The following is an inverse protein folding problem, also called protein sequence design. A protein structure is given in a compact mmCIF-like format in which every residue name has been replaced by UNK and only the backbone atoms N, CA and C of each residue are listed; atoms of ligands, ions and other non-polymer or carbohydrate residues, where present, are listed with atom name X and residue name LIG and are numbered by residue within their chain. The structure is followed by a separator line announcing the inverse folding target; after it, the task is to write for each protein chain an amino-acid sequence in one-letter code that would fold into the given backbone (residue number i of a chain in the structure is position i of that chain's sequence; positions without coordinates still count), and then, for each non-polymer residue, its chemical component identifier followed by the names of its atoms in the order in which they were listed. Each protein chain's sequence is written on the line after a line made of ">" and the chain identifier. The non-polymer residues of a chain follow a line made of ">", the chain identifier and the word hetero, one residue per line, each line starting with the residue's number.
data_IF_071292594054
#
_entry.id   IF_071292594054
#
_cell.length_a   1.000
_cell.length_b   1.000
_cell.length_c   1.000
_cell.angle_alpha   90.00
_cell.angle_beta   90.00
_cell.angle_gamma   90.00
#
_symmetry.space_group_name_H-M   'P 1'
#
loop_
_entity.id
_entity.type
_entity.pdbx_description
1 polymer ?
#
# COMPACT_ATOMS: atom_id res chain seq x y z
N UNK A 1 2.05 -17.02 -13.29
CA UNK A 1 0.83 -17.04 -12.29
C UNK A 1 1.07 -17.59 -10.51
N UNK A 2 2.40 -17.47 -10.23
CA UNK A 2 2.40 -17.60 -8.44
C UNK A 2 2.31 -16.64 -7.35
N UNK A 3 3.46 -15.14 -8.10
CA UNK A 3 3.66 -14.09 -7.45
C UNK A 3 1.76 -13.11 -7.26
N UNK A 4 0.78 -13.89 -7.82
CA UNK A 4 -0.45 -13.12 -7.59
C UNK A 4 -0.94 -13.27 -6.04
N UNK A 5 -0.98 -14.85 -6.00
CA UNK A 5 -1.52 -14.63 -4.54
C UNK A 5 -0.93 -14.47 -3.34
N UNK A 6 0.81 -14.70 -4.05
CA UNK A 6 1.49 -14.14 -2.51
C UNK A 6 1.87 -12.59 -2.19
N UNK A 7 1.47 -11.55 -3.38
CA UNK A 7 1.13 -10.54 -2.90
C UNK A 7 -0.57 -9.84 -2.04
N UNK A 8 -1.42 -11.08 -2.85
CA UNK A 8 -2.85 -10.54 -2.04
C UNK A 8 -3.14 -10.92 -0.77
N UNK A 9 -1.98 -12.05 -0.17
CA UNK A 9 -2.01 -12.59 1.75
C UNK A 9 -1.23 -11.23 1.94
N UNK A 10 0.15 -10.79 1.08
CA UNK A 10 0.82 -9.51 1.97
C UNK A 10 -0.07 -8.55 2.33
N UNK A 11 -1.05 -8.06 1.23
CA UNK A 11 -2.10 -6.88 1.17
C UNK A 11 -2.92 -7.18 2.32
N UNK A 12 -3.50 -8.20 2.00
CA UNK A 12 -4.55 -8.67 3.19
C UNK A 12 -4.03 -8.50 4.80
N UNK A 13 -2.61 -8.39 5.55
CA UNK A 13 -2.03 -7.89 6.30
C UNK A 13 -1.99 -6.50 6.56
N UNK A 14 -2.32 -6.05 5.65
CA UNK A 14 -2.47 -4.27 5.71
C UNK A 14 -3.58 -4.08 6.05
N UNK A 15 -4.85 -4.64 6.26
CA UNK A 15 -5.96 -4.42 6.04
C UNK A 15 -6.60 -4.31 7.55
N UNK A 16 -7.39 -3.66 8.59
CA UNK A 16 -7.99 -3.16 9.47
C UNK A 16 -8.83 -4.76 10.20
N UNK A 17 -8.44 -5.06 10.98
CA UNK A 17 -9.18 -6.44 11.90
C UNK A 17 -10.76 -6.68 11.24
N UNK A 18 -11.37 -5.37 11.13
CA UNK A 18 -12.55 -5.54 10.53
C UNK A 18 -12.59 -5.89 8.51
N UNK A 19 -11.91 -5.50 8.22
CA UNK A 19 -11.70 -5.89 7.49
C UNK A 19 -11.14 -7.37 6.51
N UNK A 20 -9.73 -7.69 7.37
CA UNK A 20 -9.61 -8.55 7.48
C UNK A 20 -10.15 -10.37 7.85
N UNK A 21 -11.14 -9.64 8.44
CA UNK A 21 -12.53 -10.71 8.75
C UNK A 21 -13.12 -11.07 7.54
N UNK A 22 -13.74 -10.40 7.12
CA UNK A 22 -14.51 -9.59 5.55
C UNK A 22 -13.69 -10.69 4.56
N UNK A 23 -12.31 -10.58 4.56
CA UNK A 23 -11.38 -10.98 3.22
C UNK A 23 -10.99 -12.03 4.03
N UNK A 24 -11.29 -13.26 4.97
CA UNK A 24 -10.80 -14.58 5.28
C UNK A 24 -11.67 -15.67 4.70
N UNK A 25 -12.84 -15.17 4.16
CA UNK A 25 -13.50 -16.46 3.56
C UNK A 25 -13.91 -16.04 2.14
N UNK A 26 -13.41 -14.67 1.52
CA UNK A 26 -13.38 -14.74 0.46
C UNK A 26 -12.49 -15.07 -0.63
N UNK A 27 -12.81 -15.36 -1.81
CA UNK A 27 -11.88 -15.77 -3.08
C UNK A 27 -11.22 -13.71 -3.00
N UNK A 28 -9.69 -13.74 -2.61
CA UNK A 28 -9.21 -12.55 -2.72
C UNK A 28 -9.21 -11.97 -4.30
N UNK A 29 -9.67 -12.09 -5.02
CA UNK A 29 -9.67 -11.92 -6.82
C UNK A 29 -11.00 -11.61 -7.46
N UNK A 30 -12.18 -11.05 -6.09
CA UNK A 30 -13.62 -10.31 -6.47
C UNK A 30 -12.95 -8.70 -7.36
N UNK A 31 -13.57 -8.61 -8.28
CA UNK A 31 -13.59 -7.53 -8.85
C UNK A 31 -15.06 -6.55 -8.61
N UNK A 32 -15.01 -5.59 -8.25
CA UNK A 32 -15.90 -4.45 -7.80
C UNK A 32 -16.60 -3.73 -8.91
N UNK A 33 -17.81 -3.25 -8.75
CA UNK A 33 -18.43 -2.40 -9.45
C UNK A 33 -18.25 -1.01 -8.80
N UNK A 34 -17.28 -0.29 -8.48
CA UNK A 34 -16.80 1.26 -7.96
C UNK A 34 -17.71 2.04 -8.88
N UNK A 35 -18.51 3.05 -8.23
CA UNK A 35 -19.05 4.40 -8.43
C UNK A 35 -18.00 5.26 -8.55
N UNK A 36 -17.42 6.12 -8.98
CA UNK A 36 -17.34 7.42 -9.05
C UNK A 36 -18.02 8.45 -8.14
N UNK A 37 -17.64 9.20 -6.79
CA UNK A 37 -18.84 9.53 -6.06
C UNK A 37 -18.93 11.01 -6.87
N UNK A 38 -18.01 11.74 -7.61
CA UNK A 38 -18.15 13.13 -8.54
C UNK A 38 -18.70 12.75 -9.88
N UNK A 39 -18.31 11.77 -11.01
CA UNK A 39 -18.57 11.24 -12.04
C UNK A 39 -19.41 10.33 -12.44
N UNK A 40 -19.77 9.85 -11.41
CA UNK A 40 -21.17 8.75 -11.48
C UNK A 40 -20.41 7.30 -12.41
N UNK A 41 -19.26 7.76 -12.92
CA UNK A 41 -18.53 6.40 -13.84
C UNK A 41 -18.48 5.12 -13.22
N UNK A 42 -18.85 4.19 -13.69
CA UNK A 42 -18.64 2.60 -13.35
C UNK A 42 -17.37 2.09 -13.52
N UNK A 43 -16.81 1.75 -12.76
CA UNK A 43 -15.27 1.19 -13.23
C UNK A 43 -14.92 -0.14 -12.45
N UNK A 44 -14.69 -1.17 -12.64
CA UNK A 44 -14.40 -2.39 -12.11
C UNK A 44 -12.42 -2.48 -11.44
N UNK A 45 -13.02 -2.61 -10.30
CA UNK A 45 -11.63 -2.54 -9.44
C UNK A 45 -11.34 -3.69 -8.65
N UNK A 46 -10.64 -4.16 -7.93
CA UNK A 46 -9.68 -5.12 -7.39
C UNK A 46 -10.76 -4.49 -5.86
N UNK A 47 -11.26 -5.35 -5.10
CA UNK A 47 -12.21 -5.26 -3.80
C UNK A 47 -11.27 -4.76 -2.65
N UNK A 48 -9.91 -5.65 -2.47
CA UNK A 48 -9.26 -5.72 -1.82
C UNK A 48 -8.30 -4.52 -1.65
N UNK A 49 -7.88 -4.31 -2.57
CA UNK A 49 -6.79 -3.24 -2.66
C UNK A 49 -7.97 -1.61 -2.88
N UNK A 50 -8.63 -2.05 -3.76
CA UNK A 50 -9.54 -0.85 -3.34
C UNK A 50 -10.45 -0.61 -1.83
N UNK A 51 -10.84 -1.75 -1.11
CA UNK A 51 -11.08 -1.11 0.38
C UNK A 51 -10.33 -0.95 1.29
N UNK A 52 -8.37 -1.50 0.80
CA UNK A 52 -7.54 -0.66 1.60
C UNK A 52 -6.87 0.28 0.98
N UNK A 53 -6.70 1.21 -0.10
CA UNK A 53 -6.52 2.20 -0.34
C UNK A 53 -7.69 3.25 0.66
N UNK A 54 -8.80 3.30 0.19
CA UNK A 54 -9.72 4.28 0.17
C UNK A 54 -10.73 4.14 1.81
N UNK A 55 -9.83 2.98 2.35
CA UNK A 55 -10.25 3.03 4.26
C UNK A 55 -9.60 2.52 4.88
N UNK A 56 -8.72 1.60 4.93
CA UNK A 56 -7.84 1.13 5.87
C UNK A 56 -6.11 2.17 5.92
N UNK A 57 -5.63 2.44 4.78
CA UNK A 57 -4.75 3.24 4.41
C UNK A 57 -4.78 4.68 4.91
N UNK A 58 -6.15 4.56 4.93
CA UNK A 58 -6.69 6.54 5.77
C UNK A 58 -6.70 6.39 7.25
N UNK A 59 -6.62 5.44 7.95
CA UNK A 59 -6.80 5.15 9.28
C UNK A 59 -5.51 5.99 10.01
N UNK A 60 -5.38 6.31 11.36
CA UNK A 60 -4.51 6.95 12.06
C UNK A 60 -3.77 6.20 12.18
N UNK A 61 -4.16 4.83 12.66
CA UNK A 61 -3.07 3.40 13.06
C UNK A 61 -2.50 2.87 11.60
N UNK A 62 -2.66 3.25 10.70
CA UNK A 62 -2.21 1.99 9.61
C UNK A 62 -0.43 2.26 9.35
N UNK A 63 0.01 3.53 10.20
CA UNK A 63 1.34 3.69 9.70
C UNK A 63 1.87 4.17 11.52
N UNK A 64 2.11 2.58 11.87
CA UNK A 64 2.61 2.69 13.16
C UNK A 64 4.38 2.48 13.35
N UNK A 65 4.91 3.24 14.16
CA UNK A 65 6.17 3.14 14.63
C UNK A 65 7.27 2.00 14.46
N UNK A 66 6.56 1.04 14.90
CA UNK A 66 7.30 -0.06 14.71
C UNK A 66 7.29 -0.97 14.11
N UNK A 67 7.32 -0.39 12.70
CA UNK A 67 7.07 -1.61 11.65
C UNK A 67 8.34 -1.46 10.67
N UNK A 68 8.78 -2.95 9.83
CA UNK A 68 9.88 -2.82 8.98
C UNK A 68 10.16 -1.72 8.10
N UNK A 69 11.40 -0.77 7.66
CA UNK A 69 11.27 0.18 7.04
C UNK A 69 10.45 -0.27 5.47
N UNK A 70 10.91 -1.07 4.52
CA UNK A 70 10.09 -1.78 3.86
C UNK A 70 8.61 -1.45 3.81
N UNK A 71 7.84 -2.00 5.01
CA UNK A 71 6.80 -2.40 4.61
C UNK A 71 6.48 -0.53 5.50
N UNK A 72 6.76 0.12 5.82
CA UNK A 72 6.46 1.38 6.36
C UNK A 72 6.75 2.30 5.15
N UNK A 73 7.53 2.06 4.04
CA UNK A 73 7.22 2.85 3.00
C UNK A 73 6.24 2.46 1.87
N UNK A 74 6.38 1.09 1.64
CA UNK A 74 5.33 0.53 0.88
C UNK A 74 3.87 1.48 1.44
N UNK A 75 3.38 0.86 2.77
CA UNK A 75 2.33 1.47 3.42
C UNK A 75 2.19 2.74 3.21
N UNK A 76 3.28 3.86 3.05
CA UNK A 76 3.05 5.02 2.56
C UNK A 76 2.55 5.43 1.35
N UNK A 77 3.05 4.95 0.12
CA UNK A 77 2.58 4.93 -0.87
C UNK A 77 1.52 4.39 -1.26
N UNK A 78 0.97 3.22 -0.29
CA UNK A 78 -0.64 2.77 -0.49
C UNK A 78 -1.61 4.07 -0.42
N UNK A 79 -0.99 4.47 1.35
CA UNK A 79 -2.01 5.98 1.32
C UNK A 79 -2.01 6.84 0.29
N UNK A 80 -1.10 7.22 -0.18
CA UNK A 80 -0.53 8.85 -0.54
C UNK A 80 -1.33 8.16 -2.36
N UNK A 81 -1.55 6.98 -2.92
CA UNK A 81 -2.18 6.31 -3.85
C UNK A 81 -1.11 6.32 -5.23
N UNK A 82 0.15 5.77 -5.03
CA UNK A 82 1.03 5.20 -5.58
C UNK A 82 2.14 6.72 -5.84
N UNK A 83 1.44 8.22 -5.70
CA UNK A 83 2.15 8.77 -5.79
C UNK A 83 3.81 8.78 -5.54
N UNK A 84 4.60 9.57 -6.11
CA UNK A 84 6.09 9.37 -6.12
C UNK A 84 6.66 10.31 -5.04
N UNK A 85 7.49 10.39 -4.09
CA UNK A 85 7.46 10.76 -2.94
C UNK A 85 9.10 11.32 -2.80
N UNK A 86 9.51 12.21 -2.64
CA UNK A 86 10.77 12.22 -2.30
C UNK A 86 11.33 11.49 -1.06
N UNK A 87 12.44 11.42 -0.49
CA UNK A 87 13.22 10.89 0.32
C UNK A 87 12.83 11.33 1.45
N UNK A 88 13.02 12.81 1.59
CA UNK A 88 12.89 14.07 2.97
C UNK A 88 11.63 13.82 3.53
N UNK A 89 10.24 13.74 1.96
CA UNK A 89 8.94 13.77 2.44
C UNK A 89 8.93 12.54 3.12
N UNK A 90 9.62 11.32 2.76
CA UNK A 90 9.01 9.90 3.22
C UNK A 90 9.88 9.79 5.04
N UNK A 91 10.49 10.61 5.15
CA UNK A 91 11.72 10.19 5.77
C UNK A 91 10.47 11.39 7.47
N UNK A 92 10.12 12.55 7.00
CA UNK A 92 9.06 13.59 7.89
C UNK A 92 7.87 12.63 8.05
N UNK A 93 7.48 11.52 7.20
CA UNK A 93 6.42 10.77 7.10
C UNK A 93 6.13 9.90 8.06
N UNK A 94 7.45 8.87 8.21
CA UNK A 94 7.84 7.91 9.16
C UNK A 94 8.32 8.33 10.33
N UNK A 95 8.74 9.82 10.27
CA UNK A 95 9.93 9.97 11.49
C UNK A 95 11.03 9.24 11.79
N UNK A 96 11.88 9.38 10.63
CA UNK A 96 13.39 8.18 10.26
C UNK A 96 13.80 9.20 9.58
N UNK A 97 15.29 8.50 9.81
CA UNK A 97 16.77 9.41 8.63
C UNK A 97 16.51 9.26 7.46
N UNK A 98 16.25 10.23 6.81
CA UNK A 98 15.89 10.01 5.07
C UNK A 98 17.16 9.55 4.24
N UNK A 99 18.77 9.44 4.79
CA UNK A 99 19.95 8.57 4.71
C UNK A 99 19.83 6.89 5.20
N UNK A 100 18.72 6.80 5.79
CA UNK A 100 18.85 5.43 5.79
C UNK A 100 17.58 4.67 4.92
N UNK A 101 16.08 5.54 4.80
CA UNK A 101 15.59 5.09 3.42
C UNK A 101 16.43 4.86 1.96
N UNK A 102 17.12 6.03 1.72
CA UNK A 102 17.91 6.05 0.42
C UNK A 102 18.54 4.84 0.07
N UNK A 103 19.69 4.57 1.61
CA UNK A 103 20.56 3.74 1.59
C UNK A 103 19.93 2.34 0.84
N UNK A 104 18.22 1.82 2.04
CA UNK A 104 17.45 0.58 1.61
C UNK A 104 17.08 0.73 0.20
N UNK A 105 16.29 1.93 -0.27
CA UNK A 105 15.89 1.78 -2.03
C UNK A 105 16.56 2.46 -3.26
N UNK A 106 17.94 2.88 -2.94
CA UNK A 106 18.81 2.82 -4.17
C UNK A 106 20.23 1.60 -4.12
N UNK A 107 19.68 0.83 -3.56
CA UNK A 107 20.42 -0.60 -4.02
C UNK A 107 19.89 -1.34 -5.14
N UNK A 108 20.47 -2.16 -5.63
CA UNK A 108 20.31 -3.18 -7.29
C UNK A 108 19.34 -3.81 -6.58
N UNK A 109 18.59 -4.16 -4.95
CA UNK A 109 17.14 -5.28 -4.71
C UNK A 109 16.03 -4.08 -4.96
N UNK A 110 15.49 -4.28 -5.46
CA UNK A 110 13.88 -3.96 -5.67
C UNK A 110 12.74 -4.67 -4.27
N UNK A 111 12.41 -3.81 -3.38
CA UNK A 111 11.57 -4.11 -2.65
C UNK A 111 10.19 -3.80 -2.64
N UNK A 112 9.02 -4.83 -3.10
CA UNK A 112 7.73 -4.69 -3.33
C UNK A 112 7.36 -3.73 -4.64
N UNK A 113 8.22 -4.01 -5.89
CA UNK A 113 8.05 -3.39 -6.75
C UNK A 113 8.61 -1.39 -6.95
N UNK A 114 9.05 -1.17 -5.46
CA UNK A 114 9.38 0.41 -5.28
C UNK A 114 10.70 0.55 -6.14
N UNK A 115 10.91 1.36 -6.67
CA UNK A 115 11.82 1.95 -7.25
C UNK A 115 11.99 3.67 -7.78
N UNK A 116 13.37 3.66 -7.23
CA UNK A 116 13.71 5.34 -7.85
C UNK A 116 13.02 5.56 -9.08
N UNK A 117 12.54 7.11 -9.10
CA UNK A 117 12.26 7.27 -10.38
C UNK A 117 13.77 7.65 -11.62
N UNK A 118 13.51 7.18 -12.54
CA UNK A 118 14.55 7.58 -13.66
C UNK A 118 14.38 8.84 -13.96
N UNK A 119 15.28 9.90 -14.00
CA UNK A 119 14.81 11.07 -14.99
C UNK A 119 15.37 10.52 -16.39
#
# INVERSE_FOLDING_TARGET
>A
MNHDRDWRVYLRSFLCEEHQKVFENLNNDELIDWVDPETAEVTQVDGLQHVLISHCAQQESFLTEKMALVDSVFRVFLSKGNKPLTIKQLGEILDRPPETILKTFSGIRVYKGIRPVSN
#
